data_IF_198418226753
#
_entry.id   IF_198418226753
#
_cell.length_a   1.000
_cell.length_b   1.000
_cell.length_c   1.000
_cell.angle_alpha   90.00
_cell.angle_beta   90.00
_cell.angle_gamma   90.00
#
_symmetry.space_group_name_H-M   'P 1'
#
loop_
_entity.id
_entity.type
_entity.pdbx_description
1 polymer ?
#
# COMPACT_ATOMS: atom_id res chain seq x y z
N UNK A 1 14.45 -8.23 -26.23
CA UNK A 1 15.26 -6.81 -26.34
C UNK A 1 15.65 -6.60 -24.78
N UNK A 2 16.85 -7.14 -24.73
CA UNK A 2 17.95 -7.02 -23.54
C UNK A 2 18.23 -4.92 -23.37
N UNK A 3 17.17 -4.70 -23.05
CA UNK A 3 17.64 -3.00 -22.05
C UNK A 3 18.74 -3.20 -21.60
N UNK A 4 20.06 -3.00 -21.76
CA UNK A 4 21.35 -2.72 -21.20
C UNK A 4 20.96 -1.50 -19.46
N UNK A 5 20.83 -2.22 -18.60
CA UNK A 5 20.67 -1.33 -17.38
C UNK A 5 22.16 -0.54 -17.60
N UNK A 6 21.89 0.85 -18.14
CA UNK A 6 22.88 2.10 -17.64
C UNK A 6 22.65 1.79 -15.80
N UNK A 7 23.98 1.54 -15.45
CA UNK A 7 24.18 1.36 -13.86
C UNK A 7 24.00 2.93 -13.51
N UNK A 8 23.11 3.89 -13.35
CA UNK A 8 23.27 4.72 -12.76
C UNK A 8 23.67 5.17 -11.57
N UNK A 9 25.15 5.87 -10.90
CA UNK A 9 24.93 5.62 -9.16
C UNK A 9 24.51 7.37 -9.04
N UNK A 10 23.42 6.91 -8.73
CA UNK A 10 22.67 7.55 -7.98
C UNK A 10 23.61 8.45 -6.60
N UNK A 11 24.46 7.59 -5.84
CA UNK A 11 24.92 7.57 -5.04
C UNK A 11 26.33 8.48 -5.24
N UNK A 12 26.99 8.67 -6.60
CA UNK A 12 28.33 9.73 -7.08
C UNK A 12 27.68 11.10 -7.09
N UNK A 13 26.13 11.64 -7.39
CA UNK A 13 25.25 12.72 -7.72
C UNK A 13 24.90 13.22 -5.88
N UNK A 14 26.01 14.30 -5.77
CA UNK A 14 25.84 15.06 -4.94
C UNK A 14 24.52 15.38 -4.44
N UNK A 15 23.57 15.58 -5.25
CA UNK A 15 22.15 16.23 -4.72
C UNK A 15 21.46 15.41 -3.81
N UNK A 16 21.44 13.63 -4.72
CA UNK A 16 20.76 12.75 -3.87
C UNK A 16 21.70 12.32 -2.45
N UNK A 17 22.99 12.90 -2.28
CA UNK A 17 23.51 12.21 -1.09
C UNK A 17 22.56 13.54 0.24
N UNK A 18 21.61 14.41 -0.44
CA UNK A 18 21.22 15.23 0.61
C UNK A 18 20.00 15.11 0.42
N UNK A 19 19.11 14.34 -0.08
CA UNK A 19 17.69 14.44 0.27
C UNK A 19 17.65 13.17 0.99
N UNK A 20 16.52 12.98 1.56
CA UNK A 20 15.72 11.60 2.04
C UNK A 20 15.68 10.56 1.56
N UNK A 21 15.33 11.14 0.02
CA UNK A 21 14.49 9.84 -0.77
C UNK A 21 14.98 10.59 -1.99
N UNK A 22 15.51 9.12 -3.03
CA UNK A 22 15.93 9.90 -4.22
C UNK A 22 14.86 8.31 -5.02
N UNK A 23 15.39 8.61 -6.36
CA UNK A 23 14.63 7.64 -7.42
C UNK A 23 14.71 6.35 -7.51
N UNK A 24 16.01 5.62 -6.99
CA UNK A 24 15.97 4.51 -6.78
C UNK A 24 15.65 3.86 -5.78
N UNK A 25 14.43 5.00 -4.41
CA UNK A 25 14.37 4.57 -3.06
C UNK A 25 12.48 4.69 -3.35
N UNK A 26 12.28 4.71 -4.44
CA UNK A 26 10.61 4.88 -5.32
C UNK A 26 10.42 3.34 -6.31
N UNK A 27 9.56 3.14 -6.04
CA UNK A 27 8.98 2.12 -7.03
C UNK A 27 8.03 2.83 -7.45
N UNK A 28 7.71 3.21 -9.24
CA UNK A 28 6.82 3.57 -9.84
C UNK A 28 6.28 2.72 -10.84
N UNK A 29 4.62 2.57 -11.00
CA UNK A 29 4.20 1.71 -11.42
C UNK A 29 3.03 2.90 -12.74
N UNK A 30 3.40 2.81 -13.90
CA UNK A 30 2.27 3.40 -14.79
C UNK A 30 1.44 2.16 -14.86
N UNK A 31 -0.09 2.86 -15.28
CA UNK A 31 -1.16 2.29 -15.07
C UNK A 31 -1.20 2.68 -16.63
N UNK A 32 -1.62 1.89 -18.14
CA UNK A 32 -1.58 2.16 -18.98
C UNK A 32 -2.72 1.58 -20.20
N UNK A 33 -3.46 1.56 -20.77
CA UNK A 33 -4.10 0.61 -21.90
C UNK A 33 -2.89 0.79 -23.09
N UNK A 34 -3.20 -1.01 -23.33
CA UNK A 34 -2.29 -1.80 -23.70
C UNK A 34 -3.33 -2.39 -24.85
N UNK A 35 -2.61 -2.52 -25.95
CA UNK A 35 -3.47 -4.01 -26.75
C UNK A 35 -3.81 -5.32 -26.65
N UNK A 36 -4.66 -5.85 -26.34
CA UNK A 36 -4.46 -7.80 -25.90
C UNK A 36 -3.67 -8.50 -27.24
N UNK A 37 -2.67 -9.12 -26.87
CA UNK A 37 -2.19 -9.85 -27.57
C UNK A 37 -3.00 -11.46 -27.84
N UNK A 38 -3.50 -11.51 -26.91
CA UNK A 38 -4.24 -12.80 -26.42
C UNK A 38 -5.76 -12.96 -28.19
N UNK A 39 -6.09 -12.13 -28.92
CA UNK A 39 -6.89 -12.09 -29.72
C UNK A 39 -6.22 -12.42 -31.15
N UNK A 40 -6.77 -13.43 -31.53
CA UNK A 40 -6.03 -13.74 -33.16
C UNK A 40 -7.21 -12.09 -33.54
N UNK A 41 -5.84 -11.59 -34.49
CA UNK A 41 -6.04 -10.49 -35.73
C UNK A 41 -7.56 -9.97 -35.72
N UNK A 42 -8.44 -10.16 -35.21
CA UNK A 42 -9.34 -9.16 -35.86
C UNK A 42 -10.23 -8.53 -35.14
N UNK A 43 -10.23 -8.63 -33.32
CA UNK A 43 -10.65 -7.83 -32.61
C UNK A 43 -8.96 -7.56 -31.44
N UNK A 44 -8.82 -6.73 -31.51
CA UNK A 44 -7.91 -6.70 -30.27
C UNK A 44 -8.38 -5.62 -29.33
N UNK A 45 -8.51 -6.24 -28.53
CA UNK A 45 -9.29 -6.32 -26.97
C UNK A 45 -8.25 -5.22 -26.14
N UNK A 46 -8.60 -4.13 -25.90
CA UNK A 46 -7.98 -3.05 -25.25
C UNK A 46 -8.01 -3.97 -23.67
N UNK A 47 -6.63 -3.38 -22.90
CA UNK A 47 -6.54 -3.84 -21.22
C UNK A 47 -5.73 -2.95 -21.13
N UNK A 48 -6.15 -2.95 -19.62
CA UNK A 48 -5.38 -1.83 -18.69
C UNK A 48 -3.50 -3.08 -18.32
N UNK A 49 -2.66 -2.80 -18.53
CA UNK A 49 -1.29 -2.93 -17.93
C UNK A 49 -1.35 -2.19 -17.07
N UNK A 50 0.20 -2.49 -16.00
CA UNK A 50 0.58 -1.71 -14.97
C UNK A 50 2.14 -2.07 -15.33
N UNK A 51 3.10 -1.09 -15.73
CA UNK A 51 4.41 -1.25 -16.00
C UNK A 51 5.12 -0.54 -14.87
N UNK A 52 6.22 -0.88 -14.61
CA UNK A 52 7.07 -0.75 -13.68
C UNK A 52 8.23 0.71 -14.15
N UNK A 53 8.39 1.88 -13.80
CA UNK A 53 8.99 2.30 -14.47
C UNK A 53 10.25 2.26 -13.96
N UNK A 54 11.53 2.28 -14.27
CA UNK A 54 12.92 2.16 -14.02
C UNK A 54 13.36 3.62 -13.30
N UNK A 55 14.49 3.31 -12.19
CA UNK A 55 14.64 4.57 -11.75
C UNK A 55 15.90 5.75 -12.90
N UNK A 56 16.39 4.86 -14.03
CA UNK A 56 17.12 5.54 -14.87
C UNK A 56 16.51 5.80 -16.00
N UNK A 57 15.21 5.67 -16.08
CA UNK A 57 14.92 6.40 -17.53
C UNK A 57 13.92 7.70 -16.87
N UNK A 58 14.34 7.56 -15.52
CA UNK A 58 13.66 9.38 -15.09
C UNK A 58 14.57 10.05 -15.59
N UNK A 59 16.05 10.02 -15.68
CA UNK A 59 16.66 10.97 -15.98
C UNK A 59 16.55 12.41 -16.56
N UNK A 60 16.18 12.13 -18.14
CA UNK A 60 15.48 13.34 -18.77
C UNK A 60 14.79 14.15 -17.75
N UNK A 61 13.51 13.64 -17.01
CA UNK A 61 12.57 14.45 -16.22
C UNK A 61 13.28 15.09 -15.15
N UNK A 62 14.42 14.66 -14.84
CA UNK A 62 14.88 15.10 -13.50
C UNK A 62 15.74 16.17 -13.68
N UNK A 63 15.93 16.37 -15.05
CA UNK A 63 16.08 17.84 -14.93
C UNK A 63 15.70 18.86 -14.67
N UNK A 64 14.55 18.96 -14.71
CA UNK A 64 13.60 20.11 -14.00
C UNK A 64 13.14 19.52 -12.37
N UNK A 65 14.04 19.14 -11.50
CA UNK A 65 14.03 18.36 -10.21
C UNK A 65 14.08 19.88 -9.48
N UNK A 66 13.82 21.04 -9.57
CA UNK A 66 14.53 22.07 -8.80
C UNK A 66 13.62 22.99 -9.22
N UNK A 67 12.78 22.66 -10.41
CA UNK A 67 11.56 23.84 -11.04
C UNK A 67 10.58 24.32 -10.01
N UNK A 68 9.86 22.88 -9.03
CA UNK A 68 8.95 23.10 -8.25
C UNK A 68 9.48 24.37 -7.02
N UNK A 69 10.76 23.99 -6.65
CA UNK A 69 11.25 24.49 -5.19
C UNK A 69 11.77 26.21 -5.37
N UNK A 70 12.09 26.83 -6.93
CA UNK A 70 12.49 27.85 -7.67
C UNK A 70 10.79 29.06 -7.96
N UNK A 71 9.80 27.73 -8.66
CA UNK A 71 8.94 28.63 -8.77
C UNK A 71 7.41 28.76 -7.69
N UNK A 72 7.85 28.30 -6.57
CA UNK A 72 6.72 28.05 -5.43
C UNK A 72 7.11 29.58 -4.51
N UNK A 73 6.10 30.75 -5.43
CA UNK A 73 6.42 31.45 -3.74
C UNK A 73 5.74 31.27 -2.75
N UNK A 74 6.51 30.91 -1.68
CA UNK A 74 6.15 30.55 -0.69
C UNK A 74 5.48 31.52 0.72
N UNK A 75 6.04 33.18 0.10
CA UNK A 75 5.49 34.10 0.88
C UNK A 75 4.27 34.95 0.81
N UNK A 76 3.91 34.48 -0.43
CA UNK A 76 2.33 35.25 -0.74
C UNK A 76 1.47 34.05 -0.79
N UNK A 77 1.70 32.43 -0.40
CA UNK A 77 0.28 31.48 -0.13
C UNK A 77 0.54 31.50 1.45
N UNK A 78 1.49 31.96 2.39
CA UNK A 78 0.82 32.24 3.35
C UNK A 78 1.56 33.20 4.37
N UNK A 79 0.76 34.25 5.47
CA UNK A 79 1.12 34.51 6.45
C UNK A 79 2.39 34.43 7.35
N UNK A 80 1.88 33.25 7.74
CA UNK A 80 2.46 32.36 8.69
C UNK A 80 3.94 32.18 8.62
N UNK A 81 4.83 33.10 9.33
CA UNK A 81 6.54 32.27 9.06
C UNK A 81 6.71 30.87 9.31
N UNK A 82 5.94 30.00 10.47
CA UNK A 82 6.31 28.79 10.57
C UNK A 82 5.90 27.83 9.62
N UNK A 83 5.01 28.06 9.05
CA UNK A 83 4.22 27.58 7.70
C UNK A 83 5.04 27.74 6.48
N UNK A 84 5.58 28.88 6.47
CA UNK A 84 6.94 29.06 4.92
C UNK A 84 7.67 28.65 5.24
N UNK A 85 8.84 28.58 6.28
CA UNK A 85 9.55 27.47 6.55
C UNK A 85 9.35 26.68 6.61
N UNK A 86 8.17 25.58 6.54
CA UNK A 86 8.22 24.21 6.63
C UNK A 86 7.94 24.00 5.17
N UNK A 87 7.11 24.90 4.47
CA UNK A 87 7.07 24.69 2.70
C UNK A 87 8.12 24.98 1.98
N UNK A 88 8.88 25.56 2.28
CA UNK A 88 10.02 25.80 2.18
C UNK A 88 11.27 24.16 2.11
N UNK A 89 11.08 23.96 3.54
CA UNK A 89 11.44 22.80 3.66
C UNK A 89 11.48 21.49 2.75
N UNK A 90 9.99 21.43 3.04
CA UNK A 90 9.19 20.39 1.81
C UNK A 90 8.94 20.26 0.61
N UNK A 91 9.40 21.41 0.16
CA UNK A 91 9.95 21.92 -1.54
C UNK A 91 11.03 21.53 -1.92
N UNK A 92 12.05 21.93 -1.04
CA UNK A 92 13.67 21.83 -1.24
C UNK A 92 13.70 19.96 -1.82
N UNK A 93 13.24 19.30 0.01
CA UNK A 93 13.46 17.98 -0.29
C UNK A 93 12.74 17.11 -1.04
N UNK A 94 11.12 17.73 -1.16
CA UNK A 94 10.62 16.77 -2.17
C UNK A 94 10.23 17.38 -3.49
N UNK A 95 10.30 18.56 -3.99
CA UNK A 95 9.77 18.85 -4.77
C UNK A 95 10.12 18.45 -6.31
N UNK A 96 11.63 17.67 -6.44
CA UNK A 96 11.69 16.85 -7.23
C UNK A 96 10.46 15.49 -7.68
N UNK A 97 9.67 15.46 -6.82
CA UNK A 97 8.95 14.67 -7.18
C UNK A 97 7.67 15.26 -8.08
N UNK A 98 7.52 16.49 -8.22
CA UNK A 98 6.82 17.22 -9.19
C UNK A 98 6.97 16.76 -10.88
N UNK A 99 8.65 16.25 -11.30
CA UNK A 99 8.70 15.62 -12.24
C UNK A 99 8.05 14.38 -12.48
N UNK A 100 7.68 13.85 -11.49
CA UNK A 100 6.67 12.69 -11.49
C UNK A 100 4.83 13.05 -11.91
N UNK A 101 4.83 13.92 -11.94
CA UNK A 101 3.64 14.29 -12.36
C UNK A 101 3.14 14.39 -13.66
N UNK A 102 1.98 13.41 -14.21
CA UNK A 102 1.68 13.30 -15.48
C UNK A 102 1.27 14.14 -16.08
N UNK A 103 1.61 14.95 -16.95
CA UNK A 103 1.50 16.14 -17.85
C UNK A 103 0.09 15.72 -19.04
N UNK A 104 -0.49 14.64 -19.03
CA UNK A 104 -1.77 14.84 -19.56
C UNK A 104 -2.51 13.22 -19.60
N UNK A 105 -3.64 13.04 -19.86
CA UNK A 105 -4.12 11.32 -19.82
C UNK A 105 -4.40 10.95 -21.21
N UNK A 106 -3.99 9.48 -20.69
CA UNK A 106 -4.36 8.34 -22.05
C UNK A 106 -5.66 8.47 -22.29
N UNK A 107 -5.98 8.87 -23.25
CA UNK A 107 -7.23 8.55 -24.13
C UNK A 107 -7.45 7.23 -24.57
N UNK A 108 -6.48 6.74 -25.33
CA UNK A 108 -6.36 5.39 -26.90
C UNK A 108 -5.01 4.93 -26.76
N UNK A 109 -4.94 4.25 -26.90
CA UNK A 109 -3.56 2.71 -27.18
C UNK A 109 -3.09 3.66 -27.70
N UNK A 110 -3.10 3.92 -28.68
CA UNK A 110 -2.11 5.14 -29.80
C UNK A 110 -1.41 6.33 -29.52
N UNK A 111 -1.91 6.52 -28.05
CA UNK A 111 -1.42 7.47 -27.11
C UNK A 111 0.27 7.66 -26.99
N UNK A 112 1.11 8.88 -27.28
CA UNK A 112 2.37 8.55 -26.93
C UNK A 112 2.37 7.99 -25.37
N UNK A 113 3.90 7.62 -25.35
CA UNK A 113 4.70 6.63 -23.91
C UNK A 113 4.13 7.42 -22.45
N UNK A 114 4.17 8.75 -23.24
CA UNK A 114 4.02 9.73 -21.74
C UNK A 114 3.14 9.80 -20.98
N UNK A 115 2.12 9.80 -21.77
CA UNK A 115 0.74 9.59 -21.32
C UNK A 115 0.33 8.12 -21.06
N UNK A 116 -0.72 8.27 -19.85
CA UNK A 116 -0.91 7.28 -19.06
C UNK A 116 -2.10 7.45 -18.09
N UNK A 117 -2.99 6.22 -18.01
CA UNK A 117 -4.66 6.56 -17.23
C UNK A 117 -3.77 7.10 -15.61
N UNK A 118 -2.81 6.60 -14.92
CA UNK A 118 -2.24 7.29 -13.86
C UNK A 118 -1.01 6.68 -13.71
N UNK A 119 -0.21 7.09 -12.21
CA UNK A 119 0.98 6.79 -11.97
C UNK A 119 0.53 6.48 -10.62
N UNK A 120 0.90 5.57 -10.01
CA UNK A 120 0.99 5.15 -8.50
C UNK A 120 2.37 4.57 -8.29
N UNK A 121 3.06 5.62 -7.06
CA UNK A 121 3.96 5.48 -6.46
C UNK A 121 3.72 4.90 -5.15
N UNK A 122 5.00 3.91 -5.00
CA UNK A 122 4.85 2.85 -3.97
C UNK A 122 6.24 3.44 -2.90
N UNK A 123 6.39 3.86 -1.60
CA UNK A 123 7.46 3.77 -0.92
C UNK A 123 7.20 3.36 0.78
N UNK A 124 8.19 2.36 0.75
CA UNK A 124 8.63 1.59 1.47
C UNK A 124 9.10 2.61 2.93
N UNK A 125 8.22 2.89 3.72
CA UNK A 125 8.19 4.14 5.03
C UNK A 125 7.09 3.97 5.39
N UNK A 126 7.74 4.44 6.98
CA UNK A 126 6.80 4.04 8.27
C UNK A 126 6.47 5.69 8.80
N UNK A 127 6.89 6.33 7.99
CA UNK A 127 6.71 7.52 8.64
C UNK A 127 5.93 8.53 7.78
N UNK A 128 4.65 9.31 8.18
CA UNK A 128 3.74 10.27 8.11
C UNK A 128 4.69 11.31 7.40
N UNK A 129 5.32 12.18 7.96
CA UNK A 129 6.11 13.31 7.18
C UNK A 129 6.22 13.04 5.57
N UNK A 130 7.03 11.79 5.10
CA UNK A 130 6.81 11.67 4.07
C UNK A 130 5.32 11.95 3.18
N UNK A 131 4.36 11.84 3.91
CA UNK A 131 2.65 12.07 2.85
C UNK A 131 2.54 13.60 2.43
N UNK A 132 3.50 14.13 3.13
CA UNK A 132 2.92 15.84 3.69
C UNK A 132 4.48 16.03 2.12
N UNK A 133 5.34 15.49 2.37
CA UNK A 133 6.33 15.67 0.87
C UNK A 133 5.65 15.78 -0.54
N UNK A 134 5.21 14.43 -0.24
CA UNK A 134 4.08 14.11 -1.39
C UNK A 134 3.28 14.19 -1.73
N UNK A 135 2.19 14.78 -1.26
CA UNK A 135 1.23 15.58 -1.33
C UNK A 135 1.53 17.32 -1.90
N UNK A 136 2.87 17.91 -1.10
CA UNK A 136 3.52 19.15 -2.00
C UNK A 136 3.75 18.78 -3.16
N UNK A 137 4.75 18.08 -3.23
CA UNK A 137 5.21 17.76 -4.25
C UNK A 137 4.50 17.39 -6.02
N UNK A 138 3.61 16.35 -5.56
CA UNK A 138 2.56 15.98 -6.41
C UNK A 138 1.18 16.79 -6.77
N UNK A 139 0.92 17.71 -5.69
CA UNK A 139 0.13 18.64 -6.40
C UNK A 139 0.12 19.34 -7.01
N UNK A 140 -1.15 20.15 -7.79
CA UNK A 140 -0.72 20.76 -9.25
C UNK A 140 -0.65 22.13 -8.51
N UNK A 141 0.31 22.73 -9.01
CA UNK A 141 0.41 24.39 -8.32
C UNK A 141 0.57 25.17 -9.65
N UNK A 142 -0.52 24.83 -11.08
CA UNK A 142 -0.63 25.94 -11.96
C UNK A 142 -2.12 26.42 -11.28
N UNK A 143 -2.69 25.89 -10.78
CA UNK A 143 -4.17 26.59 -10.54
C UNK A 143 -4.20 27.37 -9.39
N UNK A 144 -5.75 27.12 -8.18
CA UNK A 144 -5.54 27.54 -7.44
C UNK A 144 -4.53 27.26 -6.46
N UNK A 145 -3.64 28.06 -6.04
CA UNK A 145 -2.33 27.35 -5.13
C UNK A 145 -3.26 27.39 -3.45
N UNK A 146 -4.09 28.09 -3.19
CA UNK A 146 -4.87 27.87 -1.61
C UNK A 146 -5.07 26.89 -1.83
N UNK A 147 -5.75 25.87 -2.69
CA UNK A 147 -6.32 24.10 -2.47
C UNK A 147 -5.17 23.39 -1.89
N UNK A 148 -4.27 23.19 -2.66
CA UNK A 148 -2.96 22.13 -2.15
C UNK A 148 -2.20 22.79 -0.73
N UNK A 149 -2.51 23.94 -0.31
CA UNK A 149 -2.26 24.50 1.07
C UNK A 149 -2.97 23.76 1.90
N UNK A 150 -4.58 24.42 1.75
CA UNK A 150 -5.66 23.67 2.61
C UNK A 150 -5.46 21.87 2.61
N UNK A 151 -5.36 21.93 1.77
CA UNK A 151 -5.17 20.16 2.02
C UNK A 151 -3.86 19.58 2.75
N UNK A 152 -2.76 20.31 2.66
CA UNK A 152 -1.80 19.71 3.31
C UNK A 152 -1.83 20.29 4.90
N UNK A 153 -2.73 21.37 4.95
CA UNK A 153 -3.11 21.63 6.82
C UNK A 153 -4.17 21.27 7.34
N UNK A 154 -5.10 20.12 6.30
CA UNK A 154 -6.10 19.00 6.96
C UNK A 154 -5.79 17.57 6.56
N UNK A 155 -4.29 17.48 5.84
CA UNK A 155 -3.82 16.02 5.98
C UNK A 155 -2.67 16.08 7.14
N UNK A 156 -2.49 16.99 8.09
CA UNK A 156 -1.81 16.83 9.01
C UNK A 156 -2.67 16.86 10.19
N UNK A 157 -4.46 17.41 10.35
CA UNK A 157 -5.23 17.44 11.29
C UNK A 157 -6.01 15.63 11.21
N UNK A 158 -5.76 15.48 9.82
CA UNK A 158 -6.21 13.82 9.64
C UNK A 158 -5.26 12.86 10.13
N UNK A 159 -4.12 13.21 10.01
CA UNK A 159 -2.63 12.38 10.77
C UNK A 159 -3.16 12.40 12.32
N UNK A 160 -2.95 13.59 13.04
CA UNK A 160 -2.91 13.70 14.13
C UNK A 160 -4.31 13.50 14.98
N UNK A 161 -5.43 13.16 13.86
CA UNK A 161 -6.60 12.25 14.61
C UNK A 161 -7.09 10.64 14.75
N UNK A 162 -6.03 10.79 13.38
CA UNK A 162 -6.53 9.10 13.21
C UNK A 162 -5.09 7.95 13.08
N UNK A 163 -4.21 8.88 13.81
CA UNK A 163 -2.39 8.68 14.37
C UNK A 163 -2.40 8.01 15.66
N UNK A 164 -3.83 7.22 16.03
CA UNK A 164 -4.31 6.44 17.09
C UNK A 164 -2.47 6.26 17.80
N UNK A 165 -1.93 6.80 18.32
CA UNK A 165 -0.62 6.97 19.00
C UNK A 165 -0.76 5.56 20.15
N UNK A 166 0.48 4.44 19.82
CA UNK A 166 0.37 3.57 20.86
C UNK A 166 0.23 3.92 22.39
N UNK A 167 -0.21 4.91 22.53
CA UNK A 167 0.01 4.89 23.97
C UNK A 167 -1.65 4.87 24.98
N UNK A 168 -2.82 5.07 24.47
CA UNK A 168 -3.90 4.71 24.72
C UNK A 168 -4.64 3.42 23.64
N UNK A 169 -3.64 2.49 23.91
CA UNK A 169 -4.97 0.98 23.29
C UNK A 169 -6.16 1.29 22.77
N UNK A 170 -6.29 2.02 21.54
CA UNK A 170 -7.28 2.27 20.58
C UNK A 170 -6.59 1.41 19.54
N UNK A 171 -7.55 0.69 19.19
CA UNK A 171 -7.37 -0.62 17.27
C UNK A 171 -7.56 0.40 16.40
N UNK A 172 -6.57 0.19 16.07
CA UNK A 172 -6.51 0.59 14.29
C UNK A 172 -7.63 0.69 13.86
N UNK A 173 -8.42 1.45 13.62
CA UNK A 173 -9.69 1.50 12.90
C UNK A 173 -9.32 1.96 11.26
N UNK A 174 -9.93 1.35 9.98
CA UNK A 174 -9.71 1.89 8.91
C UNK A 174 -10.23 3.11 9.04
N UNK A 175 -9.93 3.83 7.54
CA UNK A 175 -10.66 5.37 7.67
C UNK A 175 -10.07 5.94 6.25
N UNK A 176 -11.24 6.40 5.96
CA UNK A 176 -10.56 7.37 4.48
C UNK A 176 -11.45 8.68 4.97
N UNK A 177 -10.79 9.67 4.30
CA UNK A 177 -10.86 11.53 4.42
C UNK A 177 -10.60 12.02 3.68
N UNK A 178 -11.47 12.71 2.83
CA UNK A 178 -11.24 13.85 1.97
C UNK A 178 -10.16 14.85 2.59
N UNK A 179 -9.24 15.18 1.98
CA UNK A 179 -8.53 16.27 2.60
C UNK A 179 -9.13 17.81 1.68
N UNK A 180 -10.08 17.61 1.00
CA UNK A 180 -10.39 19.08 0.61
C UNK A 180 -11.64 18.83 1.08
N UNK A 181 -11.90 20.29 2.10
CA UNK A 181 -13.23 20.61 2.73
C UNK A 181 -14.33 20.81 2.02
N UNK A 182 -14.17 21.43 1.12
CA UNK A 182 -14.85 22.08 0.43
C UNK A 182 -15.76 21.16 -1.02
N UNK A 183 -15.09 19.72 -0.77
CA UNK A 183 -16.12 18.79 -1.70
C UNK A 183 -17.62 17.94 -0.30
N UNK A 184 -17.19 18.83 0.94
CA UNK A 184 -18.34 17.79 1.82
C UNK A 184 -19.47 18.68 1.77
N UNK A 185 -19.45 19.75 1.04
CA UNK A 185 -21.34 20.44 0.74
C UNK A 185 -21.66 20.28 -0.76
N UNK A 186 -20.78 20.17 -1.47
CA UNK A 186 -21.72 20.09 -3.14
C UNK A 186 -21.70 18.74 -4.15
N UNK A 187 -22.77 17.75 -2.87
CA UNK A 187 -22.71 16.43 -3.52
C UNK A 187 -23.37 16.42 -5.11
N UNK A 188 -24.02 17.81 -5.60
CA UNK A 188 -24.14 17.82 -6.58
C UNK A 188 -23.61 17.78 -8.26
N UNK A 189 -22.75 18.77 -8.18
CA UNK A 189 -21.66 18.70 -8.83
C UNK A 189 -20.73 17.63 -9.29
N UNK A 190 -20.57 17.17 -10.48
CA UNK A 190 -19.48 16.32 -11.08
C UNK A 190 -18.27 16.41 -10.55
N UNK A 191 -18.12 15.91 -9.07
CA UNK A 191 -16.73 16.55 -8.34
C UNK A 191 -15.81 16.26 -8.81
N UNK A 192 -14.48 17.10 -9.09
CA UNK A 192 -13.81 16.67 -9.12
C UNK A 192 -12.55 15.96 -8.03
N UNK A 193 -12.66 15.23 -7.91
CA UNK A 193 -12.20 14.19 -6.91
C UNK A 193 -10.94 14.63 -6.26
N UNK A 194 -10.92 15.46 -5.24
CA UNK A 194 -9.86 15.78 -4.97
C UNK A 194 -8.89 15.16 -4.22
N UNK A 195 -7.80 15.38 -3.20
CA UNK A 195 -6.84 14.56 -2.30
C UNK A 195 -7.62 13.88 -1.40
N UNK A 196 -7.37 12.84 -1.11
CA UNK A 196 -7.79 11.74 0.07
C UNK A 196 -6.86 10.84 0.12
N UNK A 197 -6.92 10.70 1.63
CA UNK A 197 -6.06 10.11 2.67
C UNK A 197 -6.83 9.03 3.22
N UNK A 198 -6.45 7.55 2.82
CA UNK A 198 -7.03 6.19 3.54
C UNK A 198 -5.81 5.58 4.13
N UNK A 199 -6.18 4.68 5.33
CA UNK A 199 -5.89 3.94 6.15
C UNK A 199 -6.34 2.76 6.06
N UNK A 200 -5.78 1.96 5.80
CA UNK A 200 -6.60 0.50 6.00
C UNK A 200 -5.23 -0.50 6.74
N UNK A 201 -6.07 -1.61 8.08
CA UNK A 201 -4.88 -2.17 8.18
C UNK A 201 -5.19 -3.75 7.26
N UNK A 202 -4.15 -4.33 7.11
CA UNK A 202 -4.09 -5.97 6.65
C UNK A 202 -3.49 -6.52 7.20
N UNK A 203 -3.34 -8.11 7.18
CA UNK A 203 -2.93 -8.99 7.43
C UNK A 203 -1.83 -9.51 6.25
N UNK A 204 -0.72 -9.94 6.49
CA UNK A 204 0.45 -10.59 6.47
C UNK A 204 1.45 -11.00 6.79
N UNK A 205 2.18 -12.55 6.54
CA UNK A 205 2.77 -13.38 6.84
C UNK A 205 4.03 -13.10 6.88
N UNK A 206 4.36 -13.30 8.24
CA UNK A 206 6.21 -13.39 8.78
C UNK A 206 6.73 -14.43 7.90
N UNK A 207 8.45 -14.37 7.69
CA UNK A 207 9.01 -15.70 7.60
C UNK A 207 10.07 -15.70 8.08
N UNK A 208 10.62 -16.64 8.80
CA UNK A 208 11.42 -17.23 9.24
C UNK A 208 12.59 -16.24 9.60
N UNK A 209 13.37 -15.89 10.70
CA UNK A 209 14.79 -14.79 10.53
C UNK A 209 14.65 -13.88 10.86
N UNK A 210 15.89 -13.01 11.17
CA UNK A 210 15.32 -11.37 11.25
C UNK A 210 14.82 -10.77 9.50
N UNK A 211 13.73 -9.99 10.34
CA UNK A 211 13.03 -8.61 9.13
C UNK A 211 14.53 -8.21 8.25
N UNK A 212 14.60 -8.14 6.95
CA UNK A 212 15.59 -7.92 6.15
C UNK A 212 15.60 -6.05 6.85
N UNK A 213 16.39 -5.10 6.27
CA UNK A 213 16.35 -3.85 6.50
C UNK A 213 15.35 -3.39 5.15
N UNK A 214 14.87 -2.31 5.67
CA UNK A 214 14.24 -1.41 4.50
C UNK A 214 14.63 -1.18 3.52
N UNK A 215 14.56 -1.70 2.18
CA UNK A 215 14.75 -1.33 1.27
C UNK A 215 15.69 0.32 0.77
N UNK A 216 14.71 1.45 1.54
CA UNK A 216 14.69 2.65 1.69
C UNK A 216 15.24 2.35 2.94
N UNK A 217 16.39 2.52 3.38
CA UNK A 217 17.09 2.76 4.78
C UNK A 217 16.66 4.44 5.10
N UNK A 218 15.44 4.53 5.83
CA UNK A 218 15.31 5.56 6.38
C UNK A 218 17.03 6.91 6.59
N UNK A 219 16.57 8.06 5.72
CA UNK A 219 17.66 8.92 5.60
C UNK A 219 18.83 8.50 6.30
N UNK A 220 20.08 7.83 5.88
CA UNK A 220 21.60 7.97 6.71
C UNK A 220 21.74 9.22 7.60
N UNK A 221 21.33 9.92 7.49
CA UNK A 221 21.31 11.38 8.18
C UNK A 221 20.59 11.48 9.48
N UNK A 222 19.68 10.57 9.80
CA UNK A 222 19.25 10.46 10.62
C UNK A 222 19.57 9.25 11.96
N UNK A 223 20.55 8.77 11.33
CA UNK A 223 21.40 7.60 12.51
C UNK A 223 20.40 6.99 12.70
N UNK A 224 19.21 6.77 12.56
CA UNK A 224 18.34 5.84 13.61
C UNK A 224 18.49 4.48 13.29
N UNK A 225 19.32 3.82 13.63
CA UNK A 225 19.20 2.78 14.37
C UNK A 225 17.81 2.89 15.26
N UNK A 226 16.91 3.27 14.60
CA UNK A 226 15.33 2.91 15.55
C UNK A 226 15.52 3.15 16.99
N UNK A 227 16.11 3.91 17.71
CA UNK A 227 16.27 4.07 19.40
C UNK A 227 15.09 4.82 19.78
N UNK A 228 14.13 5.26 18.64
CA UNK A 228 12.53 5.93 19.16
C UNK A 228 11.95 4.66 18.71
N UNK A 229 11.82 3.82 19.40
CA UNK A 229 10.73 2.52 19.23
C UNK A 229 11.12 2.15 18.15
N UNK A 230 12.17 0.45 18.28
CA UNK A 230 11.61 -0.54 17.11
C UNK A 230 9.48 -0.82 17.30
N UNK A 231 9.40 -0.26 17.36
CA UNK A 231 7.95 -0.31 18.07
C UNK A 231 6.88 0.43 16.76
N UNK A 232 7.16 0.44 15.55
CA UNK A 232 5.95 0.59 14.72
C UNK A 232 5.76 -1.04 14.21
N UNK A 233 5.42 -1.60 15.14
CA UNK A 233 5.27 -3.18 14.74
C UNK A 233 4.71 -3.85 13.22
N UNK A 234 5.33 -4.37 12.64
CA UNK A 234 4.45 -5.29 12.06
C UNK A 234 3.72 -6.24 13.74
N UNK A 235 2.48 -5.93 14.19
CA UNK A 235 2.27 -6.13 15.03
C UNK A 235 1.18 -7.95 14.84
N UNK A 236 2.00 -8.83 16.22
CA UNK A 236 1.26 -9.91 16.06
C UNK A 236 -0.05 -9.42 15.78
N UNK A 237 -1.02 -10.61 15.56
CA UNK A 237 -2.97 -10.09 15.27
C UNK A 237 -3.10 -10.42 16.75
N UNK A 238 -2.84 -10.77 17.87
CA UNK A 238 -2.99 -10.33 19.16
C UNK A 238 -2.58 -9.48 19.79
N UNK A 239 -1.55 -8.38 19.08
CA UNK A 239 -1.06 -7.24 19.90
C UNK A 239 -1.94 -6.22 19.36
N UNK A 240 -2.56 -6.09 17.98
CA UNK A 240 -3.55 -5.63 17.06
C UNK A 240 -4.46 -5.42 17.72
N UNK A 241 -5.22 -6.28 18.38
CA UNK A 241 -6.44 -6.47 19.31
C UNK A 241 -6.42 -6.18 21.08
N UNK A 242 -5.19 -7.05 21.27
CA UNK A 242 -4.82 -6.30 23.01
C UNK A 242 -4.39 -5.39 23.27
N UNK A 243 -4.63 -4.15 22.20
CA UNK A 243 -3.93 -3.11 22.56
C UNK A 243 -2.26 -2.75 22.35
N UNK A 244 -1.70 -3.27 22.04
CA UNK A 244 -0.29 -3.51 22.17
C UNK A 244 0.59 -3.93 22.68
N UNK A 245 -0.15 -4.61 23.72
CA UNK A 245 0.35 -5.81 25.05
C UNK A 245 1.69 -6.21 24.26
N UNK A 246 2.55 -6.36 25.25
CA UNK A 246 3.81 -7.44 24.54
C UNK A 246 2.79 -8.86 24.58
N UNK A 247 2.55 -9.29 23.05
CA UNK A 247 2.24 -10.64 23.35
C UNK A 247 2.97 -11.71 23.09
N UNK A 248 4.72 -11.57 22.68
CA UNK A 248 5.00 -12.67 22.69
C UNK A 248 5.27 -13.84 23.21
N UNK A 249 5.28 -13.80 24.38
CA UNK A 249 4.57 -14.78 25.54
C UNK A 249 3.44 -15.71 24.69
N UNK A 250 2.36 -14.98 24.11
CA UNK A 250 1.29 -15.74 23.35
C UNK A 250 1.37 -16.21 22.09
N UNK A 251 2.23 -15.52 21.59
CA UNK A 251 2.61 -15.82 19.79
C UNK A 251 2.56 -17.19 19.22
N UNK A 252 3.84 -17.72 20.48
CA UNK A 252 3.73 -19.36 20.09
C UNK A 252 2.88 -20.45 20.39
N UNK A 253 1.58 -19.45 21.10
CA UNK A 253 0.87 -20.74 20.88
C UNK A 253 -0.36 -20.65 20.35
N UNK A 254 -0.14 -19.43 19.46
CA UNK A 254 -1.22 -19.11 17.92
C UNK A 254 -1.16 -20.25 17.31
N UNK A 255 -2.77 -20.69 16.62
CA UNK A 255 -2.89 -21.39 15.90
C UNK A 255 -2.16 -21.77 14.32
N UNK A 256 -1.71 -20.47 13.74
CA UNK A 256 -0.64 -20.21 13.31
C UNK A 256 0.85 -20.59 13.10
N UNK A 257 1.33 -20.10 14.51
CA UNK A 257 2.65 -21.41 15.11
C UNK A 257 2.43 -22.40 15.27
N UNK A 258 1.23 -23.55 15.59
CA UNK A 258 1.32 -24.26 15.83
C UNK A 258 0.90 -25.41 14.74
N UNK A 259 0.24 -25.14 13.71
CA UNK A 259 -0.66 -25.55 12.56
C UNK A 259 0.00 -24.99 11.60
N UNK A 260 0.69 -25.92 11.16
CA UNK A 260 1.50 -26.15 10.00
C UNK A 260 1.28 -27.10 8.31
N UNK A 261 0.22 -26.62 8.02
CA UNK A 261 -0.52 -27.21 6.76
C UNK A 261 0.42 -27.82 5.65
N UNK A 262 1.15 -27.12 5.40
CA UNK A 262 2.31 -27.62 4.56
C UNK A 262 3.07 -28.75 4.56
N UNK A 263 3.33 -28.44 6.17
CA UNK A 263 4.53 -29.79 6.33
C UNK A 263 3.33 -30.88 5.99
N UNK A 264 2.41 -31.17 5.78
CA UNK A 264 1.57 -32.22 5.20
C UNK A 264 0.79 -32.47 3.86
N UNK A 265 1.00 -31.29 3.76
CA UNK A 265 0.02 -31.23 2.10
C UNK A 265 1.44 -30.60 0.88
N UNK A 266 1.89 -31.85 0.27
CA UNK A 266 2.82 -31.13 -1.11
C UNK A 266 2.44 -29.97 -1.98
N UNK A 267 1.49 -29.94 -2.38
CA UNK A 267 0.79 -28.70 -3.00
C UNK A 267 1.09 -27.97 -2.25
N UNK A 268 0.10 -27.70 -1.23
CA UNK A 268 0.75 -25.87 -0.98
C UNK A 268 1.92 -25.51 0.13
N UNK A 269 2.55 -26.39 -0.07
CA UNK A 269 4.27 -26.78 0.18
C UNK A 269 4.88 -25.89 -0.57
N UNK A 270 4.45 -26.27 -1.88
CA UNK A 270 5.40 -26.20 -3.11
C UNK A 270 4.70 -24.84 -3.67
N UNK A 271 3.81 -24.08 -3.50
CA UNK A 271 3.24 -23.19 -3.84
C UNK A 271 3.17 -21.94 -2.67
N UNK A 272 3.41 -22.14 -1.36
CA UNK A 272 4.28 -21.62 -0.04
C UNK A 272 5.61 -20.89 -0.42
N UNK A 273 6.57 -22.09 -0.42
CA UNK A 273 7.84 -21.61 -1.12
C UNK A 273 7.82 -21.19 -2.27
N UNK A 274 6.94 -21.05 -3.16
CA UNK A 274 6.96 -20.50 -4.23
C UNK A 274 6.51 -19.12 -4.49
N UNK A 275 5.32 -18.76 -3.27
CA UNK A 275 5.17 -17.03 -3.14
C UNK A 275 6.32 -16.94 -1.44
N UNK A 276 6.64 -17.33 -0.60
CA UNK A 276 7.32 -17.28 0.00
C UNK A 276 8.66 -17.05 0.45
N UNK A 277 9.22 -17.75 -0.34
CA UNK A 277 10.42 -17.82 -0.26
C UNK A 277 11.00 -18.80 0.30
N UNK A 278 10.50 -18.80 2.02
CA UNK A 278 10.64 -19.29 3.41
C UNK A 278 8.71 -19.66 3.71
N UNK A 279 8.43 -20.57 4.81
CA UNK A 279 7.72 -20.50 5.15
C UNK A 279 7.35 -19.36 6.25
N UNK A 280 5.92 -19.17 5.77
CA UNK A 280 5.20 -18.32 7.04
C UNK A 280 5.49 -19.22 8.92
N UNK A 281 5.80 -18.12 9.39
CA UNK A 281 6.16 -18.13 10.77
C UNK A 281 4.85 -17.34 11.61
N UNK A 282 4.54 -16.48 11.42
CA UNK A 282 3.43 -15.97 12.21
C UNK A 282 2.56 -14.87 10.88
N UNK A 283 1.44 -14.60 11.61
CA UNK A 283 0.14 -13.77 11.06
C UNK A 283 0.53 -12.32 11.81
N UNK A 284 0.81 -11.85 10.87
CA UNK A 284 0.55 -10.19 11.11
C UNK A 284 -0.29 -8.91 10.82
N UNK A 285 -0.37 -8.44 11.41
CA UNK A 285 -1.10 -6.95 10.96
C UNK A 285 0.24 -5.73 10.95
N UNK A 286 -0.12 -4.91 9.70
CA UNK A 286 0.41 -3.92 9.20
C UNK A 286 -0.62 -2.93 9.06
N UNK A 287 -0.23 -1.80 8.53
CA UNK A 287 -1.39 -0.43 7.90
C UNK A 287 -0.72 -0.57 6.84
N UNK A 288 -1.36 -0.42 5.90
CA UNK A 288 -1.09 0.45 4.14
C UNK A 288 -2.44 2.21 4.52
N UNK A 289 -1.07 2.97 4.40
CA UNK A 289 -1.93 3.89 3.89
C UNK A 289 -1.68 4.12 2.18
N UNK A 290 -3.15 4.90 2.10
CA UNK A 290 -3.42 5.78 0.32
C UNK A 290 -3.20 7.14 0.58
N UNK A 291 -2.59 7.68 -0.41
CA UNK A 291 -3.19 9.35 -0.58
C UNK A 291 -3.13 9.55 -2.21
N UNK A 292 -4.21 9.37 -2.52
CA UNK A 292 -4.79 10.47 -3.68
C UNK A 292 -4.53 11.62 -3.99
N UNK A 293 -3.85 11.66 -4.59
CA UNK A 293 -3.25 13.79 -5.10
C UNK A 293 -4.08 13.82 -5.72
N UNK A 294 -4.14 13.55 -7.20
CA UNK A 294 -5.25 13.59 -7.74
C UNK A 294 -6.10 12.66 -8.83
N UNK A 295 -6.70 12.89 -9.55
CA UNK A 295 -7.32 11.68 -10.72
C UNK A 295 -5.95 10.74 -11.30
N UNK A 296 -4.80 11.69 -11.29
CA UNK A 296 -3.79 10.67 -12.32
C UNK A 296 -2.68 10.31 -11.26
N UNK A 297 -2.46 10.51 -10.09
CA UNK A 297 -1.71 9.76 -8.94
C UNK A 297 -1.79 9.49 -8.04
N UNK A 298 -1.40 8.31 -7.28
CA UNK A 298 -1.68 7.69 -5.93
C UNK A 298 -0.09 7.57 -5.58
N UNK A 299 -0.36 7.48 -4.10
CA UNK A 299 0.73 7.51 -3.70
C UNK A 299 0.96 6.22 -2.86
N UNK A 300 1.21 5.27 -2.13
CA UNK A 300 1.20 4.45 -0.98
C UNK A 300 2.50 4.00 -0.47
N UNK A 301 2.04 3.76 0.99
CA UNK A 301 2.90 3.72 2.04
C UNK A 301 2.61 2.86 3.06
N UNK A 302 3.53 1.53 2.78
CA UNK A 302 3.41 0.74 3.85
C UNK A 302 4.89 -0.14 4.22
N UNK A 303 4.83 -0.90 5.93
CA UNK A 303 5.87 -1.26 6.37
C UNK A 303 5.74 -2.55 6.24
N UNK A 304 5.58 -3.53 5.52
CA UNK A 304 5.44 -5.03 5.28
C UNK A 304 5.83 -4.77 3.69
N UNK A 305 7.08 -5.53 3.57
CA UNK A 305 6.65 -6.99 2.48
C UNK A 305 7.03 -6.41 1.06
N UNK A 306 7.80 -5.06 0.86
CA UNK A 306 8.79 -4.93 0.14
C UNK A 306 9.98 -5.11 -0.01
N UNK A 307 10.14 -5.99 1.23
CA UNK A 307 11.69 -6.39 1.23
C UNK A 307 12.18 -8.07 1.10
N UNK A 308 11.23 -8.17 -0.07
CA UNK A 308 11.72 -9.71 -0.27
C UNK A 308 11.75 -9.02 -1.58
N UNK A 309 13.05 -9.91 -2.43
CA UNK A 309 13.04 -10.10 -3.88
C UNK A 309 12.35 -9.44 -4.95
N UNK A 310 12.19 -8.94 -5.76
CA UNK A 310 10.75 -9.08 -7.08
C UNK A 310 10.73 -10.01 -6.98
N UNK A 311 11.43 -11.44 -7.25
CA UNK A 311 11.08 -12.72 -7.34
C UNK A 311 11.39 -13.39 -5.97
N UNK A 312 10.38 -14.39 -5.63
CA UNK A 312 9.18 -13.91 -5.56
C UNK A 312 8.37 -13.18 -6.10
N UNK A 313 7.30 -13.09 -6.46
CA UNK A 313 6.63 -11.58 -6.32
C UNK A 313 6.24 -11.30 -5.24
N UNK A 314 6.19 -11.48 -4.13
CA UNK A 314 6.01 -10.99 -2.27
C UNK A 314 6.10 -9.13 -1.86
N UNK A 315 6.00 -8.45 -2.87
CA UNK A 315 5.37 -7.08 -2.91
C UNK A 315 4.32 -7.06 -3.18
N UNK A 316 3.73 -5.94 -1.84
CA UNK A 316 2.60 -5.62 -2.56
C UNK A 316 1.83 -5.18 -3.69
N UNK A 317 2.64 -4.35 -4.05
CA UNK A 317 2.86 -3.50 -5.74
C UNK A 317 2.90 -4.99 -6.71
N UNK A 318 3.79 -5.62 -6.31
CA UNK A 318 4.28 -6.94 -7.18
C UNK A 318 2.77 -7.95 -7.55
N UNK A 319 2.39 -8.26 -6.18
CA UNK A 319 1.09 -8.77 -6.09
C UNK A 319 -0.25 -8.24 -6.99
N UNK A 320 -0.50 -6.68 -6.64
CA UNK A 320 -1.09 -6.06 -7.42
C UNK A 320 -1.72 -6.53 -8.86
N UNK A 321 -0.21 -6.26 -9.19
CA UNK A 321 0.31 -6.68 -10.99
C UNK A 321 -0.16 -7.76 -11.49
N UNK A 322 -0.32 -8.71 -10.65
CA UNK A 322 -0.31 -10.27 -11.27
C UNK A 322 -1.27 -10.74 -11.68
N UNK A 323 -1.38 -11.87 -12.47
CA UNK A 323 -2.62 -12.02 -13.28
C UNK A 323 -3.95 -12.26 -12.79
N UNK A 324 -4.07 -12.54 -11.41
CA UNK A 324 -5.13 -12.79 -10.81
C UNK A 324 -5.90 -11.48 -10.56
N UNK A 325 -5.33 -10.10 -10.70
CA UNK A 325 -5.52 -8.95 -10.40
C UNK A 325 -5.83 -8.37 -11.76
N UNK A 326 -4.53 -8.11 -12.85
CA UNK A 326 -5.01 -7.91 -13.77
C UNK A 326 -6.64 -8.25 -14.03
N UNK A 327 -6.98 -9.74 -14.65
CA UNK A 327 -8.45 -10.09 -14.57
C UNK A 327 -9.48 -9.11 -14.08
N UNK A 328 -9.59 -9.22 -12.73
CA UNK A 328 -10.31 -8.35 -12.21
C UNK A 328 -10.56 -6.66 -12.19
N UNK A 329 -9.60 -6.19 -12.81
CA UNK A 329 -8.94 -4.94 -12.95
C UNK A 329 -9.54 -4.52 -13.85
N UNK A 330 -9.36 -5.96 -15.33
CA UNK A 330 -9.59 -5.49 -16.79
C UNK A 330 -11.21 -5.80 -16.55
N UNK A 331 -11.80 -6.80 -15.59
CA UNK A 331 -13.24 -7.13 -15.77
C UNK A 331 -13.68 -5.85 -15.39
N UNK A 332 -13.55 -4.69 -14.18
CA UNK A 332 -13.77 -3.79 -14.06
C UNK A 332 -13.98 -2.34 -15.16
N UNK A 333 -12.41 -2.16 -15.59
CA UNK A 333 -12.47 -1.47 -16.83
C UNK A 333 -13.08 -2.19 -18.47
N UNK A 334 -13.68 -3.16 -18.20
CA UNK A 334 -14.54 -3.42 -19.75
C UNK A 334 -15.81 -3.68 -19.24
N UNK A 335 -16.75 -3.43 -18.27
CA UNK A 335 -17.77 -3.49 -17.66
C UNK A 335 -18.25 -1.93 -18.71
N UNK A 336 -19.85 -2.30 -19.16
CA UNK A 336 -20.67 -1.50 -19.87
C UNK A 336 -21.51 -0.38 -19.57
N UNK A 337 -21.07 -0.06 -18.06
CA UNK A 337 -20.34 1.25 -17.27
C UNK A 337 -18.73 1.63 -17.68
N UNK A 338 -18.78 2.60 -18.91
CA UNK A 338 -17.79 3.41 -19.24
C UNK A 338 -17.03 4.35 -17.92
N UNK A 339 -17.02 3.88 -16.82
CA UNK A 339 -16.53 4.96 -16.00
C UNK A 339 -14.91 5.06 -16.29
N UNK A 340 -14.44 6.23 -16.23
CA UNK A 340 -12.97 6.56 -16.85
C UNK A 340 -12.09 5.76 -15.70
N UNK A 341 -11.04 5.05 -16.19
CA UNK A 341 -9.75 4.16 -15.00
C UNK A 341 -9.25 5.49 -14.76
N UNK A 342 -9.60 5.63 -13.28
CA UNK A 342 -8.77 6.81 -12.79
C UNK A 342 -7.89 6.44 -11.21
N UNK A 343 -7.23 7.21 -10.87
CA UNK A 343 -6.87 6.97 -9.54
C UNK A 343 -7.54 6.59 -8.61
N UNK A 344 -8.95 6.84 -8.07
CA UNK A 344 -10.02 6.98 -7.37
C UNK A 344 -10.63 5.35 -7.52
N UNK A 345 -10.71 4.61 -8.77
CA UNK A 345 -11.21 3.70 -9.30
C UNK A 345 -9.86 2.87 -8.67
N UNK A 346 -9.07 2.92 -9.50
CA UNK A 346 -7.66 2.25 -8.82
C UNK A 346 -7.03 1.74 -8.02
N UNK A 347 -7.76 2.84 -6.80
CA UNK A 347 -7.29 2.79 -5.38
C UNK A 347 -8.77 1.41 -4.83
N UNK A 348 -10.11 1.58 -5.89
CA UNK A 348 -10.84 0.76 -5.26
C UNK A 348 -10.63 -0.67 -5.42
N UNK A 349 -9.90 -1.20 -6.87
CA UNK A 349 -9.36 -2.22 -7.64
C UNK A 349 -8.24 -2.68 -6.25
N UNK A 350 -7.17 -1.58 -6.09
CA UNK A 350 -6.28 -2.28 -5.15
C UNK A 350 -6.84 -2.29 -3.98
N UNK A 351 -7.54 -1.64 -3.44
CA UNK A 351 -7.72 -2.14 -1.55
C UNK A 351 -8.80 -3.63 -1.92
N UNK A 352 -9.68 -3.41 -2.85
CA UNK A 352 -10.44 -5.06 -3.47
C UNK A 352 -9.19 -5.91 -3.16
N UNK A 353 -8.33 -6.06 -4.15
CA UNK A 353 -6.82 -6.46 -4.29
C UNK A 353 -6.00 -7.28 -2.68
N UNK A 354 -5.51 -6.25 -2.15
CA UNK A 354 -4.59 -6.15 -1.17
C UNK A 354 -5.64 -6.55 0.09
N UNK A 355 -7.14 -6.32 0.53
CA UNK A 355 -8.03 -6.87 0.96
C UNK A 355 -8.32 -8.62 1.12
N UNK A 356 -8.21 -8.38 -0.50
CA UNK A 356 -8.59 -9.86 -0.92
C UNK A 356 -7.35 -10.95 -1.06
N UNK A 357 -6.23 -10.59 -0.47
CA UNK A 357 -4.80 -11.74 -0.19
C UNK A 357 -5.73 -12.55 0.93
N UNK A 358 -6.56 -12.51 1.98
CA UNK A 358 -7.30 -13.45 2.70
C UNK A 358 -8.15 -13.90 2.49
N UNK A 359 -9.12 -13.30 1.30
CA UNK A 359 -10.65 -13.44 0.92
C UNK A 359 -10.97 -14.87 -0.19
N UNK A 360 -11.77 -15.69 -0.18
CA UNK A 360 -11.88 -16.81 -0.70
C UNK A 360 -11.92 -16.29 -2.38
N UNK A 361 -11.94 -15.55 -2.69
CA UNK A 361 -12.22 -15.08 -3.92
C UNK A 361 -10.40 -15.04 -4.95
N UNK A 362 -9.69 -14.60 -3.84
CA UNK A 362 -8.21 -15.13 -4.49
C UNK A 362 -7.25 -16.07 -4.56
N UNK A 363 -7.99 -17.50 -3.55
CA UNK A 363 -7.32 -18.52 -3.53
C UNK A 363 -8.26 -19.25 -4.35
N UNK A 364 -8.97 -19.25 -5.38
CA UNK A 364 -9.96 -19.86 -6.25
C UNK A 364 -8.90 -21.61 -6.35
N UNK A 365 -8.16 -22.21 -6.42
CA UNK A 365 -7.55 -23.29 -6.30
C UNK A 365 -7.09 -23.80 -4.52
N UNK A 366 -7.23 -22.83 -3.56
CA UNK A 366 -6.40 -23.11 -2.22
C UNK A 366 -7.95 -22.75 -1.46
N UNK A 367 -8.87 -23.75 -0.85
CA UNK A 367 -9.62 -23.72 0.37
C UNK A 367 -8.72 -23.20 1.03
N UNK A 368 -9.07 -21.63 1.77
CA UNK A 368 -8.28 -21.17 2.29
C UNK A 368 -7.54 -21.29 3.27
N UNK A 369 -6.19 -20.83 3.03
CA UNK A 369 -5.37 -21.17 3.90
C UNK A 369 -5.33 -20.80 5.70
N UNK A 370 -6.65 -19.93 5.84
CA UNK A 370 -6.80 -19.51 6.87
C UNK A 370 -7.81 -21.04 7.62
N UNK A 371 -8.68 -20.56 6.49
CA UNK A 371 -10.36 -21.81 6.95
C UNK A 371 -9.89 -23.17 6.76
N UNK A 372 -9.23 -23.58 5.62
CA UNK A 372 -8.44 -24.99 5.62
C UNK A 372 -7.47 -25.67 7.19
N UNK A 373 -6.58 -24.38 7.50
CA UNK A 373 -5.83 -24.13 8.91
C UNK A 373 -6.68 -24.67 9.92
N UNK A 374 -7.78 -23.80 9.96
CA UNK A 374 -8.90 -23.57 11.11
C UNK A 374 -9.97 -24.35 11.25
N UNK A 375 -10.66 -25.35 10.13
CA UNK A 375 -11.02 -26.55 9.55
C UNK A 375 -10.71 -27.44 9.96
N UNK A 376 -9.34 -27.93 9.26
CA UNK A 376 -8.39 -29.39 10.23
C UNK A 376 -8.08 -29.33 11.12
N UNK A 377 -7.56 -28.10 11.98
CA UNK A 377 -7.60 -27.90 13.74
C UNK A 377 -8.67 -28.14 14.32
N UNK A 378 -9.63 -27.37 13.49
CA UNK A 378 -11.01 -27.48 14.20
C UNK A 378 -11.72 -28.95 14.52
N UNK A 379 -11.70 -29.52 13.31
CA UNK A 379 -11.95 -31.32 12.96
C UNK A 379 -11.09 -32.11 14.09
N UNK A 380 -9.59 -31.61 14.17
CA UNK A 380 -9.05 -32.78 14.64
C UNK A 380 -9.24 -32.15 16.29
N UNK A 381 -9.86 -30.90 16.75
CA UNK A 381 -9.83 -31.05 18.00
C UNK A 381 -11.39 -31.55 18.19
N UNK A 382 -12.20 -31.77 17.26
CA UNK A 382 -13.51 -31.67 17.34
C UNK A 382 -13.35 -33.36 17.67
N UNK A 383 -12.54 -34.01 16.58
CA UNK A 383 -12.18 -35.65 16.82
C UNK A 383 -11.59 -35.70 18.34
N UNK A 384 -11.04 -34.79 19.04
CA UNK A 384 -10.16 -35.31 20.33
C UNK A 384 -11.07 -34.85 21.45
N UNK A 385 -12.16 -33.96 21.36
CA UNK A 385 -13.04 -33.95 21.83
C UNK A 385 -14.24 -35.13 21.96
N UNK A 386 -14.57 -35.16 20.85
CA UNK A 386 -15.35 -36.45 20.91
C UNK A 386 -14.89 -37.87 21.82
N UNK A 387 -13.89 -37.81 21.64
CA UNK A 387 -12.88 -39.08 22.32
C UNK A 387 -12.52 -39.19 23.66
N UNK A 388 -12.17 -38.09 24.05
CA UNK A 388 -11.79 -37.79 25.28
C UNK A 388 -11.64 -36.32 25.72
N UNK A 389 -12.56 -35.66 25.96
CA UNK A 389 -12.55 -34.74 26.56
C UNK A 389 -11.95 -33.76 27.73
N UNK A 390 -10.75 -32.98 27.62
CA UNK A 390 -9.97 -32.50 28.82
C UNK A 390 -10.40 -30.65 29.02
N UNK A 391 -10.05 -29.99 29.69
CA UNK A 391 -10.46 -28.58 29.88
C UNK A 391 -8.96 -28.17 29.18
N UNK A 392 -7.78 -28.70 29.12
CA UNK A 392 -6.73 -28.22 27.84
C UNK A 392 -7.54 -27.72 26.16
N UNK A 393 -8.30 -29.08 25.77
CA UNK A 393 -8.86 -29.29 24.41
C UNK A 393 -9.83 -27.80 24.46
N UNK A 394 -10.86 -27.66 25.68
CA UNK A 394 -11.73 -26.63 25.17
C UNK A 394 -10.83 -25.51 25.58
N UNK A 395 -9.91 -24.85 26.43
CA UNK A 395 -8.89 -24.27 26.23
C UNK A 395 -8.46 -23.70 24.62
N UNK A 396 -8.18 -24.97 23.94
CA UNK A 396 -7.73 -24.57 23.09
C UNK A 396 -8.65 -24.61 21.32
N UNK A 397 -9.73 -24.94 22.18
CA UNK A 397 -10.92 -24.47 20.91
C UNK A 397 -11.44 -23.13 21.25
N UNK A 398 -11.61 -22.28 22.55
CA UNK A 398 -11.61 -20.79 23.08
C UNK A 398 -10.22 -20.01 22.16
N UNK A 399 -9.30 -20.28 22.35
CA UNK A 399 -8.37 -19.43 21.92
C UNK A 399 -8.05 -19.38 20.03
N UNK A 400 -8.72 -20.74 19.24
CA UNK A 400 -9.28 -20.52 17.67
C UNK A 400 -10.36 -19.82 18.02
N UNK A 401 -11.25 -19.64 18.14
CA UNK A 401 -12.51 -18.73 18.58
C UNK A 401 -12.43 -17.29 18.37
N UNK A 402 -11.56 -17.42 19.57
CA UNK A 402 -11.18 -15.58 20.03
C UNK A 402 -10.20 -15.11 18.01
N UNK A 403 -8.90 -16.03 17.82
CA UNK A 403 -8.08 -15.40 16.84
C UNK A 403 -9.44 -15.34 15.68
N UNK A 404 -10.00 -16.58 15.66
CA UNK A 404 -10.87 -15.94 13.94
C UNK A 404 -11.84 -14.90 14.54
N UNK A 405 -12.53 -14.86 15.37
CA UNK A 405 -13.12 -13.45 15.28
C UNK A 405 -12.44 -12.17 14.82
N UNK A 406 -10.89 -12.07 15.96
CA UNK A 406 -10.46 -11.03 15.34
C UNK A 406 -10.00 -10.69 13.61
N UNK A 407 -9.55 -12.09 13.08
CA UNK A 407 -9.52 -11.83 11.90
C UNK A 407 -10.50 -11.52 10.93
N UNK A 408 -11.98 -12.16 11.46
CA UNK A 408 -13.44 -12.02 10.80
C UNK A 408 -13.80 -10.15 10.93
N UNK A 409 -13.39 -10.14 12.28
CA UNK A 409 -13.52 -8.04 12.70
C UNK A 409 -12.64 -6.98 11.71
N UNK A 410 -11.62 -8.08 11.43
CA UNK A 410 -10.52 -7.06 10.51
C UNK A 410 -11.23 -7.10 9.58
N UNK A 411 -11.31 -8.02 8.92
CA UNK A 411 -11.69 -8.38 6.93
C UNK A 411 -13.25 -7.41 7.37
N UNK A 412 -14.69 -7.39 8.06
CA UNK A 412 -15.51 -6.93 7.94
C UNK A 412 -15.05 -5.05 7.63
N UNK A 413 -14.73 -4.57 8.72
CA UNK A 413 -14.01 -3.22 8.41
C UNK A 413 -13.60 -2.63 7.67
N UNK A 414 -12.39 -4.02 6.71
CA UNK A 414 -12.13 -3.52 5.48
C UNK A 414 -12.70 -3.57 4.65
N UNK A 415 -13.94 -4.14 4.49
CA UNK A 415 -15.15 -4.31 3.80
C UNK A 415 -16.09 -3.56 4.00
N UNK A 416 -15.76 -2.64 5.06
CA UNK A 416 -17.25 -1.85 5.36
C UNK A 416 -16.22 -0.39 5.18
N UNK A 417 -15.12 -0.32 5.03
CA UNK A 417 -14.22 0.76 4.08
C UNK A 417 -14.04 0.94 2.63
N UNK A 418 -14.23 -0.09 2.36
CA UNK A 418 -14.00 -0.51 0.54
C UNK A 418 -15.92 -0.14 0.22
N UNK A 419 -16.55 -0.67 0.46
CA UNK A 419 -17.78 -0.13 0.45
C UNK A 419 -18.42 0.85 0.57
N UNK A 420 -17.67 1.79 1.63
CA UNK A 420 -17.84 3.48 1.75
C UNK A 420 -17.22 4.29 0.81
N UNK A 421 -15.80 3.74 0.38
CA UNK A 421 -15.25 4.69 -1.26
C UNK A 421 -16.25 4.42 -2.27
N UNK A 422 -16.68 2.85 -1.79
CA UNK A 422 -17.58 3.36 -4.11
C UNK A 422 -19.03 3.73 -3.56
N UNK A 423 -19.41 4.36 -2.76
CA UNK A 423 -20.61 4.48 -2.36
C UNK A 423 -20.28 6.02 -2.44
#
# INVERSE_FOLDING_TARGET
MTTQEHLVDWNADSYWKTRRISPPQILINDVRTEPSNQGGSHNMQEMLEINEVLPSTLIPALQKRDQLSETLDVESLTPYAQERQLLSRLSHEYGWMNCLRSQGVQESVDDPEHLRKLRWIHISSKYTEYLHGCLLALSDWTGDQSKPLQCLRQLEVCIQQNERFSKHGRYFAPFYQPLNENLKEDATSTAESGPMLISVPFLDWGVTGESPALRFQIDPREGYQSSRGSSHLIRSILQHFYRLEDTSDREHHQVFSKHKPWIKNRNLDLRIRRWYGNYPTTLNVDELWILVIDSRHVVTFSTNQTWKSRWPPMQLTSRIVEISFRGIRNKFFTSTQRQEYDAFTHVVVTLGAAVGLLHRSFWTDLVLCLSDRYAGYLEQLQYRLHRAPSTKLVMDLLHVQEELNIIINIMQKQIDLITAIQS
#
